data_IF_296984376351
#
_entry.id   IF_296984376351
#
_cell.length_a   1.000
_cell.length_b   1.000
_cell.length_c   1.000
_cell.angle_alpha   90.00
_cell.angle_beta   90.00
_cell.angle_gamma   90.00
#
_symmetry.space_group_name_H-M   'P 1'
#
loop_
_entity.id
_entity.type
_entity.pdbx_description
1 polymer ?
#
# COMPACT_ATOMS: atom_id res chain seq x y z
N UNK A 1 30.53 -8.17 -14.31
CA UNK A 1 28.62 -8.39 -14.04
C UNK A 1 28.19 -8.68 -12.72
N UNK A 2 28.61 -9.42 -12.07
CA UNK A 2 27.72 -9.81 -10.52
C UNK A 2 27.93 -8.34 -9.98
N UNK A 3 28.96 -7.42 -9.81
CA UNK A 3 28.55 -6.60 -8.95
C UNK A 3 28.17 -5.33 -9.28
N UNK A 4 27.61 -5.19 -10.84
CA UNK A 4 26.19 -4.29 -11.29
C UNK A 4 24.90 -4.82 -10.76
N UNK A 5 24.90 -6.30 -10.42
CA UNK A 5 23.30 -6.88 -10.00
C UNK A 5 23.03 -6.33 -8.39
N UNK A 6 24.55 -6.29 -7.50
CA UNK A 6 24.45 -5.58 -5.80
C UNK A 6 23.90 -4.36 -6.19
N UNK A 7 24.76 -3.53 -6.91
CA UNK A 7 24.43 -2.35 -6.38
C UNK A 7 23.10 -1.91 -6.91
N UNK A 8 22.64 -2.70 -8.21
CA UNK A 8 21.17 -2.38 -8.80
C UNK A 8 20.37 -2.61 -7.40
N UNK A 9 20.34 -3.61 -6.78
CA UNK A 9 19.43 -3.91 -5.77
C UNK A 9 19.95 -2.95 -4.49
N UNK A 10 20.95 -2.43 -4.14
CA UNK A 10 20.80 -1.64 -3.14
C UNK A 10 20.35 -0.02 -3.24
N UNK A 11 20.59 0.11 -5.09
CA UNK A 11 20.09 1.72 -4.97
C UNK A 11 18.33 1.68 -5.09
N UNK A 12 17.67 -0.19 -5.12
CA UNK A 12 16.13 -0.03 -5.24
C UNK A 12 15.82 -0.09 -3.87
N UNK A 13 16.59 -0.78 -3.04
CA UNK A 13 15.87 -0.46 -1.61
C UNK A 13 16.33 0.79 -1.39
N UNK A 14 17.42 1.85 -1.27
CA UNK A 14 17.63 2.68 -0.82
C UNK A 14 16.52 3.86 -1.39
N UNK A 15 16.05 3.52 -3.15
CA UNK A 15 14.91 4.44 -3.75
C UNK A 15 13.43 3.76 -2.71
N UNK A 16 13.29 2.49 -3.06
CA UNK A 16 11.87 1.92 -1.65
C UNK A 16 11.60 2.45 -0.40
N UNK A 17 13.07 2.24 0.18
CA UNK A 17 13.27 2.97 1.55
C UNK A 17 12.98 4.56 1.95
N UNK A 18 13.14 5.00 0.87
CA UNK A 18 12.88 6.78 0.77
C UNK A 18 11.03 6.52 0.62
N UNK A 19 10.53 6.44 -0.32
CA UNK A 19 9.16 6.46 -0.77
C UNK A 19 8.57 5.62 0.76
N UNK A 20 8.87 4.54 1.48
CA UNK A 20 8.18 3.81 2.67
C UNK A 20 8.16 5.22 3.81
N UNK A 21 9.50 5.67 4.05
CA UNK A 21 9.57 6.63 5.28
C UNK A 21 9.08 7.70 5.06
N UNK A 22 8.74 8.59 3.14
CA UNK A 22 7.99 9.51 3.03
C UNK A 22 6.42 9.17 3.64
N UNK A 23 5.74 8.19 2.83
CA UNK A 23 4.59 8.04 3.08
C UNK A 23 4.47 7.78 4.83
N UNK A 24 4.94 7.21 5.47
CA UNK A 24 5.22 6.89 6.80
C UNK A 24 5.34 8.49 7.51
N UNK A 25 6.10 9.26 7.21
CA UNK A 25 5.90 10.71 7.81
C UNK A 25 5.14 11.71 7.32
N UNK A 26 4.38 11.39 6.45
CA UNK A 26 3.04 12.42 6.02
C UNK A 26 1.56 11.88 7.22
N UNK A 27 1.95 10.22 7.21
CA UNK A 27 0.54 9.81 7.87
C UNK A 27 0.80 9.74 9.55
N UNK A 28 1.64 9.80 10.37
CA UNK A 28 2.03 9.74 11.54
C UNK A 28 2.05 11.14 11.87
N UNK A 29 2.32 12.25 11.34
CA UNK A 29 1.95 13.50 12.48
C UNK A 29 3.40 13.86 12.93
N UNK A 30 3.48 14.66 14.03
CA UNK A 30 4.49 14.65 15.09
C UNK A 30 4.75 13.49 15.40
N UNK A 31 5.52 12.10 14.96
CA UNK A 31 5.42 10.70 15.59
C UNK A 31 6.18 11.30 16.92
N UNK A 32 6.73 9.96 17.67
CA UNK A 32 7.60 9.72 18.70
C UNK A 32 8.62 9.01 18.21
N UNK A 33 9.86 9.49 18.28
CA UNK A 33 10.46 7.82 17.63
C UNK A 33 10.64 6.63 17.55
N UNK A 34 10.14 6.16 18.98
CA UNK A 34 9.93 4.95 19.42
C UNK A 34 8.61 4.01 18.13
N UNK A 35 8.14 4.91 17.94
CA UNK A 35 6.83 4.45 17.28
C UNK A 35 6.74 3.89 15.36
N UNK A 36 8.09 4.43 15.35
CA UNK A 36 8.28 4.17 13.86
C UNK A 36 8.36 2.95 13.57
N UNK A 37 9.22 2.14 14.68
CA UNK A 37 9.69 0.74 13.70
C UNK A 37 7.65 -0.19 13.74
N UNK A 38 7.11 0.22 14.79
CA UNK A 38 5.46 -0.19 14.61
C UNK A 38 4.82 0.33 13.34
N UNK A 39 4.73 1.30 12.43
CA UNK A 39 4.99 1.95 11.18
C UNK A 39 5.67 1.28 10.26
N UNK A 40 7.04 1.27 10.03
CA UNK A 40 7.50 0.95 9.11
C UNK A 40 7.57 -0.69 8.98
N UNK A 41 7.41 -1.80 9.38
CA UNK A 41 7.39 -2.68 9.02
C UNK A 41 5.99 -3.34 8.33
N UNK A 42 5.10 -3.09 8.65
CA UNK A 42 4.12 -2.98 7.66
C UNK A 42 3.60 -2.07 6.21
N UNK A 43 4.64 -0.78 6.77
CA UNK A 43 4.64 -0.20 5.50
C UNK A 43 5.42 -0.87 4.45
N UNK A 44 6.25 -1.57 4.53
CA UNK A 44 7.32 -2.63 3.92
C UNK A 44 6.66 -3.84 3.64
N UNK A 45 5.79 -4.01 4.15
CA UNK A 45 4.75 -5.13 3.46
C UNK A 45 3.71 -4.92 2.13
N UNK A 46 3.36 -3.62 2.82
CA UNK A 46 2.09 -2.76 1.80
C UNK A 46 3.04 -2.13 -0.01
N UNK A 47 4.16 -1.82 0.79
CA UNK A 47 5.23 -1.55 -0.45
C UNK A 47 5.57 -2.54 -1.25
N UNK A 48 6.13 -4.18 -1.07
CA UNK A 48 6.07 -5.15 -1.40
C UNK A 48 4.56 -5.63 -2.30
N UNK A 49 3.88 -5.59 -1.57
CA UNK A 49 2.75 -6.07 -2.32
C UNK A 49 2.09 -4.98 -3.92
N UNK A 50 2.30 -3.54 -3.26
CA UNK A 50 2.78 -2.33 -4.23
C UNK A 50 3.40 -2.37 -5.52
N UNK A 51 4.46 -2.81 -4.70
CA UNK A 51 5.46 -3.15 -6.13
C UNK A 51 5.50 -4.40 -7.43
N UNK A 52 4.73 -5.46 -6.59
CA UNK A 52 4.21 -6.26 -7.18
C UNK A 52 3.28 -6.45 -8.07
N UNK A 53 2.30 -5.54 -7.64
CA UNK A 53 1.30 -5.16 -8.92
C UNK A 53 1.23 -3.98 -9.61
N UNK A 54 2.39 -3.67 -9.67
CA UNK A 54 2.68 -2.03 -10.35
C UNK A 54 2.70 -2.30 -11.89
N UNK A 55 3.37 -3.22 -12.71
CA UNK A 55 3.34 -3.63 -13.25
C UNK A 55 2.10 -3.48 -14.14
N UNK A 56 1.05 -4.06 -13.71
CA UNK A 56 -0.32 -4.67 -14.04
C UNK A 56 -1.52 -4.21 -13.60
N UNK A 57 -1.15 -2.77 -12.71
CA UNK A 57 -2.32 -1.82 -11.85
C UNK A 57 -3.10 -1.75 -12.81
N UNK A 58 -3.21 -0.80 -14.30
CA UNK A 58 -3.63 -0.66 -14.74
C UNK A 58 -4.47 -1.64 -15.81
N UNK A 59 -3.93 -2.74 -15.79
CA UNK A 59 -4.79 -4.14 -16.49
C UNK A 59 -5.68 -4.55 -15.26
N UNK A 60 -5.50 -4.39 -13.94
CA UNK A 60 -6.81 -4.45 -12.93
C UNK A 60 -7.64 -3.84 -12.94
N UNK A 61 -7.26 -2.33 -13.13
CA UNK A 61 -8.26 -1.23 -12.91
C UNK A 61 -9.53 -1.52 -14.54
N UNK A 62 -9.10 -1.82 -15.65
CA UNK A 62 -9.68 -1.80 -16.42
C UNK A 62 -10.25 -3.60 -16.62
N UNK A 63 -10.09 -4.45 -15.95
CA UNK A 63 -10.90 -5.74 -15.85
C UNK A 63 -12.06 -5.38 -14.37
N UNK A 64 -11.49 -4.25 -13.69
CA UNK A 64 -12.42 -3.94 -12.14
C UNK A 64 -13.77 -3.64 -12.84
N UNK A 65 -13.81 -2.21 -13.81
CA UNK A 65 -14.80 -2.04 -14.58
C UNK A 65 -15.67 -2.88 -15.09
N UNK A 66 -15.13 -3.56 -16.18
CA UNK A 66 -16.61 -5.20 -16.63
C UNK A 66 -16.79 -5.91 -15.41
N UNK A 67 -16.00 -6.00 -14.46
CA UNK A 67 -16.69 -7.21 -13.55
C UNK A 67 -17.46 -7.25 -12.31
N UNK A 68 -17.24 -5.39 -11.79
CA UNK A 68 -17.23 -4.91 -10.55
C UNK A 68 -19.00 -5.23 -9.90
N UNK A 69 -19.75 -5.69 -10.54
CA UNK A 69 -21.10 -5.87 -10.66
C UNK A 69 -21.33 -7.71 -10.64
N UNK A 70 -19.95 -8.36 -10.96
CA UNK A 70 -20.61 -9.92 -11.12
C UNK A 70 -20.15 -10.11 -9.32
N UNK A 71 -20.87 -11.68 -9.34
CA UNK A 71 -20.86 -12.05 -8.05
C UNK A 71 -19.80 -12.20 -7.51
N UNK A 72 -19.00 -12.88 -8.44
CA UNK A 72 -17.33 -13.64 -8.28
C UNK A 72 -16.31 -12.96 -8.63
N UNK A 73 -15.67 -11.72 -8.39
CA UNK A 73 -14.72 -11.15 -8.81
C UNK A 73 -13.09 -12.03 -9.15
N UNK A 74 -12.62 -12.35 -8.03
CA UNK A 74 -11.38 -12.99 -7.78
C UNK A 74 -10.94 -13.41 -9.02
N UNK A 75 -11.62 -14.35 -9.30
CA UNK A 75 -10.67 -14.90 -10.27
C UNK A 75 -10.21 -14.07 -11.37
N UNK A 76 -11.16 -13.19 -11.93
CA UNK A 76 -11.09 -12.00 -13.22
C UNK A 76 -9.88 -11.17 -12.84
N UNK A 77 -9.61 -11.08 -11.17
CA UNK A 77 -8.83 -10.11 -11.21
C UNK A 77 -7.43 -10.87 -10.72
N UNK A 78 -7.30 -11.71 -10.23
CA UNK A 78 -5.81 -12.44 -10.07
C UNK A 78 -5.29 -12.79 -11.59
N UNK A 79 -6.04 -13.19 -11.84
CA UNK A 79 -5.68 -13.14 -13.99
C UNK A 79 -5.28 -11.91 -14.29
N UNK A 80 -5.95 -11.11 -13.97
CA UNK A 80 -5.35 -9.58 -14.73
C UNK A 80 -4.32 -8.94 -13.88
N UNK A 81 -3.76 -9.09 -12.47
CA UNK A 81 -2.85 -8.99 -11.75
C UNK A 81 -1.31 -9.80 -12.21
N UNK A 82 -1.86 -10.93 -12.41
CA UNK A 82 -0.59 -12.05 -12.59
C UNK A 82 0.00 -12.88 -11.30
N UNK A 83 -1.09 -12.74 -9.76
CA UNK A 83 -0.44 -12.98 -8.63
C UNK A 83 -1.84 -13.51 -8.18
N UNK A 84 -1.56 -14.05 -7.15
CA UNK A 84 -2.88 -14.91 -6.07
C UNK A 84 -3.88 -13.60 -5.30
N UNK A 85 -3.41 -12.46 -5.36
CA UNK A 85 -4.15 -11.58 -4.78
C UNK A 85 -3.81 -9.88 -5.89
N UNK A 86 -4.65 -8.69 -5.33
CA UNK A 86 -4.90 -7.57 -6.20
C UNK A 86 -5.32 -6.60 -5.68
N UNK A 87 -5.31 -5.24 -5.95
CA UNK A 87 -5.78 -4.14 -5.79
C UNK A 87 -6.75 -3.27 -6.67
N UNK A 88 -7.72 -3.20 -5.78
CA UNK A 88 -8.63 -2.22 -7.23
C UNK A 88 -8.39 -0.69 -6.86
N UNK A 89 -7.85 -0.33 -6.21
CA UNK A 89 -7.94 1.21 -5.61
C UNK A 89 -6.93 2.00 -6.86
N UNK A 90 -7.48 2.59 -7.54
CA UNK A 90 -6.71 3.88 -8.57
C UNK A 90 -5.47 4.49 -7.64
N UNK A 91 -5.11 4.74 -6.49
CA UNK A 91 -3.97 5.16 -5.89
C UNK A 91 -2.65 4.22 -5.76
N UNK A 92 -1.32 4.93 -6.24
CA UNK A 92 -0.97 4.14 -6.26
C UNK A 92 0.53 5.16 -5.15
N UNK A 93 1.80 4.34 -4.87
CA UNK A 93 2.50 5.42 -3.71
C UNK A 93 2.96 6.87 -4.14
N UNK A 94 3.34 6.61 -5.82
CA UNK A 94 3.18 8.48 -6.11
C UNK A 94 1.98 9.05 -5.96
N UNK A 95 1.03 8.51 -6.07
CA UNK A 95 -0.14 9.33 -6.39
C UNK A 95 -0.82 9.43 -4.46
N UNK A 96 -0.47 8.60 -3.97
CA UNK A 96 -0.68 9.43 -2.37
C UNK A 96 0.36 10.18 -2.24
N UNK A 97 1.40 10.33 -2.36
CA UNK A 97 2.58 11.28 -2.54
C UNK A 97 2.45 12.85 -3.16
N UNK A 98 1.74 12.66 -4.08
CA UNK A 98 1.03 13.95 -4.65
C UNK A 98 0.13 14.65 -4.16
N UNK A 99 -0.82 13.95 -3.06
CA UNK A 99 -1.55 14.93 -2.48
C UNK A 99 -1.91 14.50 -0.85
N UNK A 100 -0.12 15.26 -0.34
CA UNK A 100 -0.56 14.99 1.21
C UNK A 100 -1.49 15.49 2.01
N UNK A 101 -2.20 16.48 1.35
CA UNK A 101 -3.79 16.76 2.57
C UNK A 101 -4.39 15.91 2.93
N UNK A 102 -4.74 14.87 2.32
CA UNK A 102 -5.98 13.80 1.94
C UNK A 102 -5.26 12.35 2.09
N UNK A 103 -3.90 12.61 2.22
CA UNK A 103 -3.23 11.43 2.21
C UNK A 103 -3.81 10.00 3.21
N UNK A 104 -4.20 10.37 4.20
CA UNK A 104 -4.79 9.50 5.36
C UNK A 104 -6.33 8.84 4.54
N UNK A 105 -6.87 9.50 3.91
CA UNK A 105 -7.87 9.16 3.28
C UNK A 105 -7.59 8.38 2.52
N UNK A 106 -6.60 8.83 1.46
CA UNK A 106 -6.45 8.28 0.37
C UNK A 106 -5.63 6.73 0.70
N UNK A 107 -4.94 6.80 1.16
CA UNK A 107 -4.06 5.17 1.96
C UNK A 107 -5.27 4.17 2.53
N UNK A 108 -6.16 4.90 3.42
CA UNK A 108 -7.37 4.03 3.92
C UNK A 108 -8.10 3.39 2.26
N UNK A 109 -8.43 4.16 1.72
CA UNK A 109 -8.93 3.90 -0.09
C UNK A 109 -7.96 2.67 -0.66
N UNK A 110 -6.79 3.00 -0.09
CA UNK A 110 -5.88 2.60 -0.92
C UNK A 110 -6.03 0.72 -0.47
N UNK A 111 -5.87 0.97 0.90
CA UNK A 111 -5.36 -0.84 1.73
C UNK A 111 -6.89 -1.49 1.89
N UNK A 112 -7.86 -0.60 1.45
CA UNK A 112 -9.32 -1.53 1.61
C UNK A 112 -9.47 -1.71 0.00
N UNK A 113 -8.60 -1.64 -0.92
CA UNK A 113 -8.80 -2.10 -2.71
C UNK A 113 -7.95 -2.68 -2.54
N UNK A 114 -6.98 -3.86 -1.68
CA UNK A 114 -6.33 -5.20 -1.27
C UNK A 114 -7.58 -6.42 -1.49
N UNK A 115 -7.45 -7.48 -2.31
CA UNK A 115 -8.05 -8.44 -1.90
C UNK A 115 -7.92 -9.21 -0.81
N UNK A 116 -9.07 -10.11 -0.29
CA UNK A 116 -9.09 -9.85 1.17
C UNK A 116 -8.20 -11.14 1.62
N UNK A 117 -7.21 -11.85 1.06
CA UNK A 117 -6.17 -12.19 1.61
C UNK A 117 -4.93 -11.40 2.29
N UNK A 118 -4.74 -10.01 0.97
CA UNK A 118 -3.72 -9.41 1.71
C UNK A 118 -4.24 -8.56 2.68
N UNK A 119 -5.85 -8.37 3.10
CA UNK A 119 -6.43 -7.87 3.97
C UNK A 119 -6.20 -8.42 5.64
N UNK A 120 -6.26 -9.69 5.26
CA UNK A 120 -6.03 -10.75 6.47
C UNK A 120 -4.54 -11.13 6.95
N UNK A 121 -3.83 -10.45 6.14
CA UNK A 121 -2.28 -10.04 6.25
C UNK A 121 -1.83 -8.85 6.54
N UNK A 122 -2.51 -7.65 6.37
CA UNK A 122 -2.74 -6.69 6.73
C UNK A 122 -3.15 -6.74 8.22
N UNK A 123 -4.20 -7.00 8.59
CA UNK A 123 -5.25 -6.89 10.08
C UNK A 123 -4.12 -8.01 11.16
N UNK A 124 -2.89 -8.64 10.59
CA UNK A 124 -1.98 -9.56 11.66
C UNK A 124 -1.37 -8.30 11.92
N UNK A 125 -0.89 -7.02 11.52
CA UNK A 125 0.01 -6.12 11.79
C UNK A 125 -0.71 -4.54 12.63
N UNK A 126 -2.34 -5.32 12.97
CA UNK A 126 -2.66 -4.59 13.83
C UNK A 126 -2.53 -2.87 13.34
N UNK A 127 -2.41 -2.16 11.70
CA UNK A 127 -2.17 -1.39 10.49
C UNK A 127 -3.47 -0.55 10.71
N UNK A 128 -4.62 -0.81 11.17
CA UNK A 128 -5.62 0.32 11.40
C UNK A 128 -5.60 0.82 12.67
N UNK A 129 -5.13 0.18 13.36
CA UNK A 129 -5.45 1.29 14.97
C UNK A 129 -4.05 1.49 15.08
N UNK A 130 -2.82 1.21 14.36
CA UNK A 130 -1.35 2.35 14.30
C UNK A 130 -2.14 3.54 13.86
N UNK A 131 -2.68 3.72 12.61
CA UNK A 131 -3.27 4.82 11.91
C UNK A 131 -4.34 5.57 12.69
N UNK A 132 -5.30 4.67 12.94
CA UNK A 132 -5.96 5.56 14.09
C UNK A 132 -5.61 6.47 15.19
N UNK A 133 -4.88 5.75 15.87
CA UNK A 133 -3.94 6.02 17.38
C UNK A 133 -3.37 7.46 17.09
N UNK A 134 -2.84 8.03 15.62
CA UNK A 134 -2.11 8.42 15.03
C UNK A 134 -2.61 9.44 14.22
N UNK A 135 -4.05 9.28 13.94
CA UNK A 135 -4.59 10.24 13.67
C UNK A 135 -6.68 10.21 14.14
N UNK A 136 -6.54 10.76 15.36
CA UNK A 136 -7.28 10.87 16.10
C UNK A 136 -8.97 11.31 15.33
N UNK A 137 -9.46 10.88 15.18
CA UNK A 137 -11.13 11.73 14.38
C UNK A 137 -11.18 12.85 15.12
N UNK A 138 -11.73 14.50 15.06
CA UNK A 138 -11.53 15.34 15.58
C UNK A 138 -12.98 15.40 16.48
N UNK A 139 -13.85 14.36 16.23
CA UNK A 139 -14.91 13.49 16.86
C UNK A 139 -14.66 12.87 17.83
N UNK A 140 -13.95 12.41 17.85
CA UNK A 140 -13.43 11.30 18.80
C UNK A 140 -13.36 11.40 20.30
N UNK A 141 -14.23 12.23 20.97
CA UNK A 141 -14.06 12.60 22.39
C UNK A 141 -13.74 11.35 23.21
#
# INVERSE_FOLDING_TARGET
MANNRFEAVGINIAEKATIIWNVADMLRGPFKPHEYGLVILPMTVVKRFHDCLSPTHEAVQEQYQKVKNFAVIDGFLTKASGYQFYNISKYTFDSLLADPENIEANFRDYLNGFSANVQDVLAKFDFENIINSNFPHENGN
#
